data_IF_772169529867
#
_entry.id   IF_772169529867
#
_cell.length_a   1.000
_cell.length_b   1.000
_cell.length_c   1.000
_cell.angle_alpha   90.00
_cell.angle_beta   90.00
_cell.angle_gamma   90.00
#
_symmetry.space_group_name_H-M   'P 1'
#
loop_
_entity.id
_entity.type
_entity.pdbx_description
1 polymer ?
#
# COMPACT_ATOMS: atom_id res chain seq x y z
N UNK A 1 3.93 -14.00 0.76
CA UNK A 1 4.46 -15.91 0.68
C UNK A 1 5.14 -16.04 0.60
N UNK A 2 6.05 -16.87 0.26
CA UNK A 2 7.51 -17.41 -0.10
C UNK A 2 7.65 -17.94 -1.22
N UNK A 3 8.35 -17.34 -2.27
CA UNK A 3 8.60 -17.14 -3.45
C UNK A 3 7.98 -17.47 -4.32
N UNK A 4 6.60 -16.51 -4.11
CA UNK A 4 5.15 -16.83 -4.52
C UNK A 4 5.66 -16.93 -6.59
N UNK A 5 6.45 -16.02 -7.13
CA UNK A 5 6.61 -16.04 -8.36
C UNK A 5 7.13 -17.64 -9.16
N UNK A 6 8.40 -17.72 -8.24
CA UNK A 6 8.71 -19.07 -8.76
C UNK A 6 7.53 -20.44 -8.36
N UNK A 7 6.46 -20.40 -7.66
CA UNK A 7 5.57 -20.96 -6.97
C UNK A 7 4.34 -21.35 -8.13
N UNK A 8 4.51 -20.43 -8.81
CA UNK A 8 2.82 -20.98 -9.42
C UNK A 8 3.09 -21.78 -10.46
N UNK A 9 2.56 -22.79 -10.14
CA UNK A 9 1.91 -24.44 -10.79
C UNK A 9 1.34 -24.07 -12.04
N UNK A 10 2.26 -24.59 -13.36
CA UNK A 10 1.68 -24.46 -14.11
C UNK A 10 0.74 -24.76 -14.84
N UNK A 11 -0.28 -26.27 -14.54
CA UNK A 11 -1.22 -26.85 -14.81
C UNK A 11 -2.58 -25.95 -14.26
N UNK A 12 -2.09 -25.09 -13.10
CA UNK A 12 -3.14 -24.74 -12.41
C UNK A 12 -3.19 -23.10 -12.86
N UNK A 13 -1.92 -22.90 -13.30
CA UNK A 13 -2.01 -21.25 -14.21
C UNK A 13 -2.88 -21.69 -15.50
N UNK A 14 -2.15 -22.78 -16.30
CA UNK A 14 -3.36 -22.73 -17.48
C UNK A 14 -4.82 -23.37 -17.72
N UNK A 15 -4.75 -24.02 -16.66
CA UNK A 15 -6.48 -24.39 -16.63
C UNK A 15 -7.36 -22.72 -16.36
N UNK A 16 -6.76 -21.98 -15.14
CA UNK A 16 -7.10 -20.34 -15.38
C UNK A 16 -7.19 -19.71 -16.63
N UNK A 17 -5.85 -19.58 -17.29
CA UNK A 17 -5.58 -19.03 -18.72
C UNK A 17 -6.93 -19.47 -19.79
N UNK A 18 -7.02 -20.81 -19.41
CA UNK A 18 -8.16 -21.53 -20.17
C UNK A 18 -9.48 -20.56 -20.05
N UNK A 19 -9.81 -20.62 -18.77
CA UNK A 19 -11.33 -19.67 -18.10
C UNK A 19 -11.32 -18.34 -18.74
N UNK A 20 -10.28 -17.66 -18.97
CA UNK A 20 -10.40 -16.48 -19.25
C UNK A 20 -10.20 -16.19 -20.70
N UNK A 21 -9.15 -16.85 -21.51
CA UNK A 21 -8.61 -16.31 -22.72
C UNK A 21 -9.34 -17.58 -23.70
N UNK A 22 -10.10 -16.94 -24.80
CA UNK A 22 -10.99 -17.64 -25.70
C UNK A 22 -10.47 -18.19 -26.71
N UNK A 23 -8.99 -17.86 -26.98
CA UNK A 23 -8.76 -17.78 -28.38
C UNK A 23 -7.53 -18.74 -28.04
N UNK A 24 -7.60 -19.99 -28.62
CA UNK A 24 -6.65 -21.10 -28.83
C UNK A 24 -5.25 -21.31 -29.28
N UNK A 25 -4.90 -20.01 -30.28
CA UNK A 25 -3.80 -19.74 -30.32
C UNK A 25 -2.63 -19.03 -28.99
N UNK A 26 -3.72 -18.30 -28.92
CA UNK A 26 -3.27 -17.51 -27.23
C UNK A 26 -2.74 -18.58 -25.93
N UNK A 27 -3.36 -19.35 -26.07
CA UNK A 27 -3.43 -20.19 -25.09
C UNK A 27 -2.55 -20.92 -25.26
N UNK A 28 -2.09 -21.61 -26.66
CA UNK A 28 -0.93 -22.36 -27.00
C UNK A 28 0.49 -21.17 -26.61
N UNK A 29 0.06 -20.29 -26.86
CA UNK A 29 1.27 -19.88 -27.06
C UNK A 29 1.80 -19.57 -25.64
N UNK A 30 0.85 -19.22 -24.13
CA UNK A 30 1.06 -18.84 -23.12
C UNK A 30 1.77 -20.30 -22.60
N UNK A 31 1.20 -21.70 -22.70
CA UNK A 31 1.19 -23.02 -22.85
C UNK A 31 2.68 -22.83 -23.06
N UNK A 32 3.26 -22.66 -24.10
CA UNK A 32 4.70 -22.36 -24.81
C UNK A 32 5.92 -21.73 -24.30
N UNK A 33 4.89 -20.51 -23.59
CA UNK A 33 6.01 -19.60 -22.84
C UNK A 33 6.23 -20.20 -21.23
N UNK A 34 5.53 -20.72 -20.72
CA UNK A 34 5.26 -21.43 -19.42
C UNK A 34 6.17 -22.87 -19.58
N UNK A 35 6.21 -23.29 -20.41
CA UNK A 35 6.62 -24.88 -20.56
C UNK A 35 8.01 -25.16 -20.95
N UNK A 36 8.21 -25.95 -21.13
CA UNK A 36 9.91 -26.71 -21.34
C UNK A 36 11.20 -25.51 -21.00
N UNK A 37 10.45 -25.05 -19.75
CA UNK A 37 11.80 -24.27 -19.52
C UNK A 37 12.74 -24.78 -18.96
N UNK A 38 14.06 -24.07 -19.34
CA UNK A 38 15.07 -24.79 -18.22
C UNK A 38 15.84 -23.64 -17.55
N UNK A 39 16.84 -24.36 -16.20
CA UNK A 39 16.97 -23.65 -15.99
C UNK A 39 18.63 -23.64 -15.27
N UNK A 40 19.49 -22.78 -14.84
CA UNK A 40 21.18 -23.82 -14.23
C UNK A 40 22.00 -22.16 -13.35
N UNK A 41 22.35 -22.97 -12.38
CA UNK A 41 22.95 -21.59 -11.74
C UNK A 41 24.24 -21.48 -12.48
N UNK A 42 24.84 -20.60 -12.93
CA UNK A 42 26.44 -20.29 -12.33
C UNK A 42 26.53 -19.30 -11.63
N UNK A 43 27.98 -19.76 -10.96
CA UNK A 43 29.07 -19.11 -9.51
C UNK A 43 30.09 -19.56 -9.63
N UNK A 44 31.38 -17.86 -9.80
CA UNK A 44 32.14 -18.30 -9.49
C UNK A 44 32.96 -18.65 -11.02
N UNK A 45 32.44 -18.94 -12.05
CA UNK A 45 32.93 -19.18 -13.46
C UNK A 45 32.36 -21.07 -13.73
N UNK A 46 32.10 -21.60 -12.20
CA UNK A 46 31.27 -22.67 -12.76
C UNK A 46 29.66 -22.73 -12.65
N UNK A 47 29.57 -24.23 -13.67
CA UNK A 47 27.94 -24.09 -14.10
C UNK A 47 27.23 -25.53 -13.21
N UNK A 48 25.88 -25.11 -13.07
CA UNK A 48 25.26 -26.27 -12.39
C UNK A 48 24.93 -26.77 -13.73
N UNK A 49 24.07 -28.55 -13.82
CA UNK A 49 23.26 -28.84 -14.67
C UNK A 49 21.98 -28.19 -14.89
N UNK A 50 21.44 -28.48 -16.09
CA UNK A 50 20.37 -28.24 -16.25
C UNK A 50 18.90 -28.58 -15.70
N UNK A 51 18.57 -28.11 -14.96
CA UNK A 51 17.21 -28.64 -14.55
C UNK A 51 15.75 -27.85 -15.23
N UNK A 52 14.65 -28.67 -15.47
CA UNK A 52 13.79 -28.61 -16.02
C UNK A 52 12.82 -27.55 -15.08
N UNK A 53 12.17 -26.52 -15.22
CA UNK A 53 10.98 -25.68 -14.64
C UNK A 53 9.69 -26.10 -14.62
N UNK A 54 9.08 -26.76 -13.48
CA UNK A 54 7.46 -28.00 -13.43
C UNK A 54 6.75 -26.40 -12.76
N UNK A 55 6.91 -25.31 -12.19
CA UNK A 55 6.30 -24.16 -11.86
C UNK A 55 7.02 -22.71 -11.78
N UNK A 56 6.00 -21.64 -11.47
CA UNK A 56 6.43 -20.34 -11.64
C UNK A 56 6.72 -19.41 -12.96
N UNK A 57 6.52 -18.71 -13.14
CA UNK A 57 6.13 -17.64 -14.16
C UNK A 57 7.96 -16.31 -14.35
N UNK A 58 8.07 -16.27 -15.60
CA UNK A 58 9.47 -16.42 -15.64
C UNK A 58 9.86 -14.70 -14.86
N UNK A 59 10.52 -14.47 -14.35
CA UNK A 59 10.83 -12.87 -13.69
C UNK A 59 11.45 -12.44 -15.11
N UNK A 60 11.07 -11.07 -15.31
CA UNK A 60 11.50 -10.31 -16.06
C UNK A 60 10.96 -10.10 -16.98
N UNK A 61 9.69 -11.49 -17.73
CA UNK A 61 8.94 -11.33 -18.49
C UNK A 61 7.69 -10.43 -18.37
N UNK A 62 7.17 -9.61 -19.15
CA UNK A 62 6.21 -8.48 -19.88
C UNK A 62 5.04 -9.37 -19.54
N UNK A 63 4.71 -10.65 -19.59
CA UNK A 63 3.76 -11.21 -19.37
C UNK A 63 3.40 -12.07 -17.75
N UNK A 64 4.44 -12.57 -16.94
CA UNK A 64 4.55 -12.98 -15.92
C UNK A 64 3.94 -12.07 -14.45
N UNK A 65 3.54 -10.65 -14.20
CA UNK A 65 3.29 -10.24 -13.93
C UNK A 65 1.57 -10.04 -13.58
N UNK A 66 0.92 -10.35 -15.21
CA UNK A 66 -0.59 -10.73 -15.31
C UNK A 66 -0.90 -12.10 -14.98
N UNK A 67 -0.05 -13.18 -14.94
CA UNK A 67 0.30 -14.34 -15.33
C UNK A 67 -0.31 -14.64 -14.01
N UNK A 68 0.45 -13.65 -12.96
CA UNK A 68 0.90 -13.67 -11.89
C UNK A 68 -0.49 -13.54 -10.94
N UNK A 69 -1.27 -12.57 -11.41
CA UNK A 69 -2.21 -11.60 -10.89
C UNK A 69 -3.45 -12.23 -11.07
N UNK A 70 -3.56 -13.01 -12.48
CA UNK A 70 -4.71 -14.28 -12.68
C UNK A 70 -4.46 -15.70 -12.22
N UNK A 71 -3.20 -16.21 -11.77
CA UNK A 71 -3.09 -17.15 -10.58
C UNK A 71 -3.61 -16.43 -9.15
N UNK A 72 -3.34 -15.38 -8.37
CA UNK A 72 -3.67 -14.40 -7.90
C UNK A 72 -5.18 -14.26 -7.47
N UNK A 73 -5.96 -14.31 -8.61
CA UNK A 73 -7.55 -13.72 -8.56
C UNK A 73 -8.36 -14.72 -8.04
N UNK A 74 -8.20 -16.40 -8.22
CA UNK A 74 -9.28 -17.18 -7.40
C UNK A 74 -9.19 -17.04 -5.66
N UNK A 75 -8.69 -16.09 -5.03
CA UNK A 75 -8.77 -16.10 -3.80
C UNK A 75 -10.19 -15.64 -3.41
N UNK A 76 -10.65 -16.24 -2.46
CA UNK A 76 -11.79 -15.89 -1.77
C UNK A 76 -11.68 -16.09 -0.30
N UNK A 77 -12.78 -15.10 0.05
CA UNK A 77 -13.40 -14.95 1.76
C UNK A 77 -14.11 -15.58 1.93
N UNK A 78 -14.36 -16.03 3.43
CA UNK A 78 -15.43 -16.67 3.94
C UNK A 78 -16.42 -15.61 4.41
N UNK A 79 -16.50 -14.09 4.15
CA UNK A 79 -17.43 -13.81 4.61
C UNK A 79 -17.45 -12.43 3.53
N UNK A 80 -18.96 -11.82 3.11
CA UNK A 80 -18.85 -10.88 1.84
C UNK A 80 -18.26 -9.40 2.65
N UNK A 81 -17.96 -9.06 3.70
CA UNK A 81 -17.84 -7.74 3.70
C UNK A 81 -16.33 -7.57 4.58
N UNK A 82 -15.84 -9.31 4.23
CA UNK A 82 -14.11 -8.66 4.46
C UNK A 82 -13.55 -8.01 3.46
N UNK A 83 -12.34 -7.27 3.67
CA UNK A 83 -12.12 -6.74 2.45
C UNK A 83 -10.79 -7.91 2.42
N UNK A 84 -10.53 -8.14 1.17
CA UNK A 84 -9.33 -8.64 0.74
C UNK A 84 -8.90 -7.26 -0.20
N UNK A 85 -7.04 -7.60 -0.06
CA UNK A 85 -6.73 -6.70 -0.71
C UNK A 85 -5.23 -7.72 -1.13
N UNK A 86 -5.39 -7.16 -2.34
CA UNK A 86 -3.80 -7.94 -2.62
C UNK A 86 -2.86 -7.18 -3.32
N UNK A 87 -1.73 -7.36 -3.23
CA UNK A 87 -0.61 -6.13 -3.79
C UNK A 87 0.96 -7.46 -4.58
N UNK A 88 0.76 -8.22 -5.51
CA UNK A 88 1.48 -9.08 -6.24
C UNK A 88 1.61 -10.08 -5.31
N UNK A 89 2.15 -10.53 -4.19
CA UNK A 89 2.40 -11.13 -3.67
C UNK A 89 2.19 -10.93 -1.85
N UNK A 90 1.93 -10.38 -1.55
CA UNK A 90 1.29 -9.47 -0.31
C UNK A 90 -0.03 -9.40 -0.49
N UNK A 91 -0.62 -10.07 0.86
CA UNK A 91 -1.90 -9.97 0.87
C UNK A 91 -2.58 -9.61 2.48
N UNK A 92 -3.53 -9.08 2.84
CA UNK A 92 -4.15 -8.10 3.58
C UNK A 92 -5.56 -8.46 3.59
N UNK A 93 -6.26 -9.46 5.03
CA UNK A 93 -7.58 -9.51 5.04
C UNK A 93 -7.62 -7.96 6.10
N UNK A 94 -9.06 -7.67 5.95
CA UNK A 94 -9.33 -6.89 7.20
C UNK A 94 -11.13 -6.35 7.13
N UNK A 95 -11.13 -6.94 8.73
CA UNK A 95 -12.88 -7.13 8.74
C UNK A 95 -13.23 -6.43 10.15
N UNK A 96 -14.20 -6.52 10.60
CA UNK A 96 -15.14 -5.45 11.86
C UNK A 96 -15.24 -6.83 12.47
N UNK A 97 -14.83 -7.12 13.92
CA UNK A 97 -15.38 -7.79 14.75
C UNK A 97 -16.46 -7.88 15.63
N UNK A 98 -16.99 -8.64 15.72
CA UNK A 98 -18.02 -8.43 17.29
C UNK A 98 -17.59 -7.83 18.44
N UNK A 99 -18.30 -7.45 19.14
CA UNK A 99 -17.78 -7.13 20.67
C UNK A 99 -19.15 -7.74 21.57
N UNK A 100 -19.60 -8.15 20.93
CA UNK A 100 -20.76 -9.08 22.00
C UNK A 100 -19.93 -9.96 23.48
N UNK A 101 -20.34 -9.49 24.52
CA UNK A 101 -19.71 -10.10 25.33
C UNK A 101 -19.46 -11.46 25.71
N UNK A 102 -20.46 -12.35 25.49
CA UNK A 102 -20.65 -13.92 25.41
C UNK A 102 -20.04 -14.20 24.38
N UNK A 103 -19.81 -13.59 23.29
CA UNK A 103 -19.21 -14.46 21.71
C UNK A 103 -17.78 -14.29 21.49
N UNK A 104 -17.22 -15.18 21.57
CA UNK A 104 -15.78 -14.72 20.70
C UNK A 104 -16.01 -14.69 19.58
N UNK A 105 -15.43 -14.01 18.50
CA UNK A 105 -15.42 -13.70 17.43
C UNK A 105 -14.42 -15.12 16.32
N UNK A 106 -15.12 -15.44 15.89
CA UNK A 106 -13.88 -16.53 15.18
C UNK A 106 -13.53 -15.95 14.07
N UNK A 107 -14.43 -14.92 13.06
CA UNK A 107 -14.86 -14.63 12.14
C UNK A 107 -13.27 -14.78 10.92
N UNK A 108 -12.25 -13.31 11.64
CA UNK A 108 -10.68 -13.47 11.30
C UNK A 108 -9.91 -14.98 10.90
N UNK A 109 -10.40 -15.90 11.94
CA UNK A 109 -9.69 -17.09 12.23
C UNK A 109 -10.06 -17.67 10.98
N UNK A 110 -11.01 -17.79 10.64
CA UNK A 110 -11.71 -18.70 9.55
C UNK A 110 -11.24 -18.13 7.98
N UNK A 111 -11.04 -16.84 7.92
CA UNK A 111 -10.51 -16.35 6.62
C UNK A 111 -9.25 -16.89 6.86
N UNK A 112 -8.45 -16.63 7.93
CA UNK A 112 -6.90 -17.31 8.27
C UNK A 112 -6.95 -18.94 7.50
N UNK A 113 -7.69 -19.29 7.86
CA UNK A 113 -8.23 -21.24 7.48
C UNK A 113 -8.27 -20.50 5.81
N UNK A 114 -9.61 -20.46 5.68
CA UNK A 114 -9.90 -20.27 4.19
C UNK A 114 -8.54 -19.87 3.43
N UNK A 115 -7.87 -19.12 3.85
CA UNK A 115 -6.73 -18.64 2.96
C UNK A 115 -5.62 -19.81 2.84
N UNK A 116 -5.54 -20.05 4.24
CA UNK A 116 -4.47 -21.62 4.32
C UNK A 116 -4.98 -22.69 3.18
N UNK A 117 -5.92 -23.13 2.87
CA UNK A 117 -6.63 -24.28 2.41
C UNK A 117 -6.70 -23.76 1.02
N UNK A 118 -7.04 -22.49 0.43
CA UNK A 118 -6.51 -21.85 -0.69
C UNK A 118 -5.04 -21.73 -1.32
N UNK A 119 -4.25 -21.70 -0.22
CA UNK A 119 -2.72 -21.79 -0.39
C UNK A 119 -2.40 -23.12 -0.75
N UNK A 120 -2.95 -24.51 0.15
CA UNK A 120 -2.43 -25.46 -0.19
C UNK A 120 -2.97 -25.99 -1.78
N UNK A 121 -4.75 -26.27 -2.20
CA UNK A 121 -5.11 -26.07 -3.53
C UNK A 121 -4.04 -25.71 -3.94
N UNK A 122 -3.36 -24.51 -4.24
CA UNK A 122 -2.38 -24.12 -5.11
C UNK A 122 -1.51 -23.98 -5.09
N UNK A 123 -0.53 -25.29 -4.02
CA UNK A 123 0.67 -25.17 -4.01
C UNK A 123 1.56 -23.97 -3.53
N UNK A 124 1.17 -23.32 -3.04
CA UNK A 124 1.32 -22.01 -2.30
C UNK A 124 1.88 -22.32 -0.91
N UNK A 125 2.96 -21.84 -0.22
CA UNK A 125 3.64 -21.30 0.88
C UNK A 125 3.07 -20.14 1.10
N UNK A 126 2.27 -19.91 2.11
CA UNK A 126 2.04 -18.52 3.22
C UNK A 126 3.36 -18.57 4.13
N UNK A 127 3.66 -17.29 4.42
CA UNK A 127 4.98 -17.51 5.59
C UNK A 127 4.54 -17.12 6.76
N UNK A 128 3.77 -17.73 7.25
CA UNK A 128 3.44 -17.21 8.88
C UNK A 128 4.67 -16.14 9.60
N UNK A 129 5.83 -16.62 9.13
CA UNK A 129 7.05 -15.65 10.49
C UNK A 129 6.67 -14.34 9.77
N UNK A 130 6.68 -13.90 8.24
CA UNK A 130 6.73 -12.66 7.63
C UNK A 130 5.22 -11.81 8.18
N UNK A 131 4.25 -12.85 8.55
CA UNK A 131 2.53 -12.01 8.37
C UNK A 131 2.60 -12.06 9.38
N UNK A 132 1.89 -10.35 9.69
CA UNK A 132 1.24 -9.64 10.60
C UNK A 132 0.30 -9.66 11.12
N UNK A 133 -0.69 -9.57 12.84
CA UNK A 133 -1.88 -9.46 12.74
C UNK A 133 -1.69 -8.50 13.41
N UNK A 134 -3.07 -7.49 12.97
CA UNK A 134 -3.10 -6.22 14.06
C UNK A 134 -4.41 -5.87 14.81
N UNK A 135 -4.60 -5.80 15.90
CA UNK A 135 -6.12 -5.35 16.28
C UNK A 135 -6.27 -4.15 16.49
N UNK A 136 -7.44 -3.13 15.53
CA UNK A 136 -7.20 -1.87 16.09
C UNK A 136 -8.59 -1.91 16.53
N UNK A 137 -9.05 -1.74 18.19
CA UNK A 137 -10.00 -1.53 19.04
C UNK A 137 -9.52 -0.36 19.82
N UNK A 138 -10.94 0.56 19.76
CA UNK A 138 -10.54 1.84 20.63
C UNK A 138 -11.76 1.42 21.81
N UNK A 139 -12.45 0.30 21.85
CA UNK A 139 -13.32 -0.18 23.44
C UNK A 139 -12.49 0.05 24.39
N UNK A 140 -12.67 0.15 25.71
CA UNK A 140 -12.06 -0.31 26.94
C UNK A 140 -12.31 -1.68 27.26
N UNK A 141 -13.17 -2.52 26.60
CA UNK A 141 -13.03 -3.77 26.94
C UNK A 141 -12.36 -4.38 25.77
N UNK A 142 -11.32 -4.61 25.74
CA UNK A 142 -10.80 -5.43 24.64
C UNK A 142 -11.26 -6.78 24.37
N UNK A 143 -11.93 -7.48 23.03
CA UNK A 143 -12.70 -8.61 23.38
C UNK A 143 -10.81 -9.76 23.14
N UNK A 144 -11.30 -10.66 23.74
CA UNK A 144 -10.30 -12.15 23.66
C UNK A 144 -11.16 -12.54 22.02
N UNK A 145 -9.68 -12.86 21.32
CA UNK A 145 -10.19 -13.27 19.99
C UNK A 145 -9.01 -14.78 20.03
N UNK A 146 -9.41 -15.61 19.41
CA UNK A 146 -8.89 -16.66 19.20
C UNK A 146 -7.30 -16.68 18.51
N UNK A 147 -6.26 -17.13 18.76
CA UNK A 147 -5.53 -17.13 18.38
C UNK A 147 -4.85 -17.39 16.41
N UNK A 148 -4.25 -16.69 15.62
CA UNK A 148 -4.33 -17.00 14.52
C UNK A 148 -3.25 -17.26 14.23
N UNK A 149 -2.94 -18.75 13.13
CA UNK A 149 -1.84 -19.51 12.53
C UNK A 149 -1.99 -19.03 10.78
N UNK A 150 -1.01 -18.89 10.53
CA UNK A 150 -0.84 -19.21 8.98
C UNK A 150 0.15 -19.65 8.69
N UNK A 151 -0.20 -21.14 7.65
CA UNK A 151 1.17 -21.99 7.14
C UNK A 151 1.17 -22.45 8.31
N UNK A 152 0.69 -23.11 9.33
CA UNK A 152 1.03 -23.55 10.32
C UNK A 152 1.76 -22.58 11.59
N UNK A 153 2.53 -21.80 10.76
CA UNK A 153 3.15 -21.06 11.93
C UNK A 153 1.91 -19.50 13.00
N UNK A 154 2.18 -19.52 14.06
CA UNK A 154 1.31 -18.56 14.93
C UNK A 154 1.78 -16.87 14.65
N UNK A 155 0.22 -16.05 14.45
CA UNK A 155 0.66 -14.91 14.19
C UNK A 155 0.08 -14.16 15.42
N UNK A 156 0.82 -13.71 16.22
CA UNK A 156 0.52 -12.74 17.24
C UNK A 156 -0.12 -11.47 16.52
N UNK A 157 -0.86 -11.06 17.37
CA UNK A 157 -1.53 -9.74 17.45
C UNK A 157 -0.82 -8.73 17.91
N UNK A 158 0.21 -7.95 17.24
CA UNK A 158 1.15 -6.56 17.31
C UNK A 158 0.80 -5.80 17.49
N UNK A 159 1.18 -4.40 17.91
CA UNK A 159 0.99 -3.54 18.41
C UNK A 159 0.77 -2.51 16.74
N UNK A 160 1.91 -2.99 16.03
CA UNK A 160 2.10 -1.97 14.78
C UNK A 160 2.23 -3.40 13.87
N UNK A 161 1.80 -3.17 12.56
CA UNK A 161 1.94 -3.87 11.41
C UNK A 161 2.50 -2.99 10.03
N UNK A 162 3.64 -3.56 9.30
CA UNK A 162 4.29 -3.01 8.47
C UNK A 162 3.31 -3.46 6.93
N UNK A 163 3.19 -2.61 6.06
CA UNK A 163 2.55 -3.49 4.77
C UNK A 163 2.70 -2.19 3.44
N UNK A 164 3.02 -2.84 2.55
CA UNK A 164 3.38 -1.77 0.96
C UNK A 164 4.15 -0.61 1.02
N UNK A 165 5.18 -0.61 2.36
CA UNK A 165 6.29 0.31 2.91
C UNK A 165 5.22 1.35 3.72
N UNK A 166 4.48 1.47 4.12
CA UNK A 166 3.81 1.71 5.83
C UNK A 166 3.77 1.21 6.75
N UNK A 167 3.29 1.73 7.88
CA UNK A 167 3.61 1.05 9.22
C UNK A 167 1.98 1.50 9.99
N UNK A 168 1.35 1.07 10.30
CA UNK A 168 -0.14 1.08 11.14
C UNK A 168 0.13 0.60 12.24
N UNK A 169 -0.36 1.34 13.35
CA UNK A 169 -0.33 1.64 14.79
C UNK A 169 -1.87 1.17 15.07
N UNK A 170 -2.21 0.18 15.99
CA UNK A 170 -3.34 -0.37 16.45
C UNK A 170 -4.28 0.92 16.95
N UNK A 171 -3.42 2.15 17.01
CA UNK A 171 -4.29 3.28 17.52
C UNK A 171 -4.85 4.32 16.11
N UNK A 172 -4.27 3.56 15.36
CA UNK A 172 -4.92 4.43 13.96
C UNK A 172 -3.71 5.34 13.86
N UNK A 173 -2.84 6.31 14.38
CA UNK A 173 -2.03 6.84 14.59
C UNK A 173 -0.92 7.00 13.38
N UNK A 174 0.07 7.70 12.92
CA UNK A 174 1.26 7.99 12.04
C UNK A 174 2.16 8.19 12.85
N UNK A 175 2.14 7.78 14.07
CA UNK A 175 3.59 8.08 14.90
C UNK A 175 4.68 7.32 14.49
N UNK A 176 4.52 5.95 14.12
CA UNK A 176 5.63 5.50 14.13
C UNK A 176 5.73 5.44 12.51
N UNK A 177 5.02 5.57 11.31
CA UNK A 177 5.42 5.89 10.37
C UNK A 177 6.25 7.01 10.22
N UNK A 178 5.67 8.23 10.16
CA UNK A 178 6.32 9.51 10.42
C UNK A 178 7.58 9.58 10.93
N UNK A 179 7.98 8.94 11.84
CA UNK A 179 9.13 8.92 12.84
C UNK A 179 9.80 7.72 11.49
N UNK A 180 9.41 6.77 11.52
CA UNK A 180 10.50 5.70 10.44
C UNK A 180 10.91 6.86 9.07
N UNK A 181 9.46 7.35 8.49
CA UNK A 181 9.99 8.67 7.76
C UNK A 181 11.03 9.65 7.64
N UNK A 182 10.86 10.13 8.98
CA UNK A 182 11.55 11.49 8.94
C UNK A 182 13.00 10.93 9.43
N UNK A 183 12.92 9.81 10.06
CA UNK A 183 14.49 8.76 10.18
C UNK A 183 15.43 8.76 8.88
N UNK A 184 14.96 7.77 7.88
CA UNK A 184 15.12 7.79 6.79
C UNK A 184 15.48 8.58 5.65
N UNK A 185 14.75 9.33 5.77
CA UNK A 185 15.01 10.66 5.15
C UNK A 185 15.99 11.68 5.86
N UNK A 186 16.33 11.73 7.10
CA UNK A 186 17.18 12.83 7.26
C UNK A 186 18.92 11.81 7.68
N UNK A 187 18.85 10.78 7.27
CA UNK A 187 20.10 10.18 7.23
C UNK A 187 21.01 10.18 5.97
N UNK A 188 19.70 9.90 4.61
CA UNK A 188 19.95 10.95 3.66
C UNK A 188 20.73 12.34 3.18
N UNK A 189 20.53 13.03 4.29
CA UNK A 189 21.14 14.47 3.85
C UNK A 189 22.84 14.49 4.28
N UNK A 190 23.14 13.58 5.12
CA UNK A 190 24.52 13.26 5.36
C UNK A 190 25.31 12.88 4.04
N UNK A 191 24.69 12.65 3.17
CA UNK A 191 25.17 13.00 1.35
C UNK A 191 25.12 14.30 0.66
N UNK A 192 24.05 14.52 1.25
CA UNK A 192 23.53 16.14 0.58
C UNK A 192 24.48 17.03 0.90
N UNK A 193 25.06 17.27 2.25
CA UNK A 193 26.08 17.52 2.67
C UNK A 193 27.55 17.73 2.11
N UNK A 194 27.68 16.24 2.25
CA UNK A 194 29.05 15.94 1.49
C UNK A 194 28.79 16.64 0.29
N UNK A 195 28.19 16.17 -0.48
CA UNK A 195 28.70 16.80 -1.89
C UNK A 195 28.30 18.05 -2.18
N UNK A 196 27.70 18.99 -1.14
CA UNK A 196 27.52 20.57 -1.00
C UNK A 196 29.51 21.01 -0.25
N UNK A 197 29.90 20.15 0.24
CA UNK A 197 30.68 20.49 0.33
C UNK A 197 32.33 19.75 -0.48
N UNK A 198 31.59 19.55 -1.43
CA UNK A 198 32.41 19.05 -2.70
C UNK A 198 32.18 20.06 -3.75
N UNK A 199 31.49 21.07 -3.77
CA UNK A 199 30.86 22.27 -4.84
C UNK A 199 30.32 22.03 -5.83
N UNK A 200 29.65 21.20 -5.35
CA UNK A 200 28.43 20.75 -6.51
C UNK A 200 27.14 21.81 -6.85
N UNK A 201 26.86 22.27 -8.01
CA UNK A 201 26.12 23.49 -8.20
C UNK A 201 24.82 22.99 -7.44
N UNK A 202 23.86 24.34 -7.37
CA UNK A 202 22.55 23.97 -6.32
C UNK A 202 21.89 23.57 -7.28
N UNK A 203 21.45 23.51 -8.45
CA UNK A 203 20.37 22.40 -9.07
C UNK A 203 20.43 21.27 -9.56
N UNK A 204 21.82 20.61 -9.34
CA UNK A 204 22.72 19.24 -8.83
C UNK A 204 22.09 18.95 -7.60
N UNK A 205 22.21 19.59 -6.92
CA UNK A 205 21.93 19.26 -5.25
C UNK A 205 20.36 19.65 -4.95
N UNK A 206 20.02 20.06 -5.51
CA UNK A 206 18.13 20.15 -5.48
C UNK A 206 17.75 18.79 -6.16
N UNK A 207 18.12 18.59 -7.47
CA UNK A 207 18.10 17.16 -8.09
C UNK A 207 17.83 16.42 -7.23
N UNK A 208 19.42 15.95 -6.53
CA UNK A 208 19.44 15.26 -5.54
C UNK A 208 18.44 14.96 -4.52
N UNK A 209 18.38 16.13 -3.47
CA UNK A 209 17.01 16.77 -2.44
C UNK A 209 16.05 15.57 -2.96
N UNK A 210 15.34 16.48 -4.24
CA UNK A 210 14.21 15.79 -4.66
C UNK A 210 14.24 14.01 -5.24
N UNK A 211 14.96 13.45 -5.53
CA UNK A 211 14.98 12.15 -6.11
C UNK A 211 15.49 11.64 -4.97
N UNK A 212 16.08 11.62 -4.01
CA UNK A 212 16.48 11.29 -2.82
C UNK A 212 15.73 10.92 -1.47
N UNK A 213 15.74 12.36 -0.99
CA UNK A 213 15.26 12.19 -0.09
C UNK A 213 13.82 13.07 0.09
N UNK A 214 13.19 13.79 -0.89
CA UNK A 214 11.59 14.28 -0.67
C UNK A 214 10.82 13.41 -0.90
N UNK A 215 11.11 12.33 -2.21
CA UNK A 215 10.58 10.72 -2.41
C UNK A 215 10.54 9.92 -1.65
N UNK A 216 11.27 10.10 -1.01
CA UNK A 216 10.77 9.29 0.72
C UNK A 216 9.68 9.57 1.35
N UNK A 217 10.12 10.95 1.94
CA UNK A 217 8.87 12.01 2.01
C UNK A 217 7.64 11.79 1.79
N UNK A 218 7.47 11.59 0.39
CA UNK A 218 6.36 11.71 -0.10
C UNK A 218 5.56 10.55 -0.80
N UNK A 219 6.41 9.66 -0.38
CA UNK A 219 5.69 7.87 -1.23
C UNK A 219 4.56 8.00 0.01
N UNK A 220 3.16 7.50 -0.92
CA UNK A 220 1.85 7.39 -0.03
C UNK A 220 1.50 8.54 0.72
N UNK A 221 1.93 9.95 0.15
CA UNK A 221 2.01 11.14 1.36
C UNK A 221 0.50 11.17 1.53
N UNK A 222 -0.53 10.82 0.23
CA UNK A 222 -2.33 11.09 0.17
C UNK A 222 -2.61 10.50 1.14
N UNK A 223 -2.22 9.96 2.37
CA UNK A 223 -2.69 8.60 3.31
C UNK A 223 -2.24 9.81 4.67
N UNK A 224 -1.11 10.81 4.50
CA UNK A 224 -1.23 11.76 5.44
C UNK A 224 -1.31 12.47 5.70
N UNK A 225 -2.33 12.89 4.74
CA UNK A 225 -3.17 14.33 4.91
C UNK A 225 -3.64 14.80 5.91
N UNK A 226 -4.23 14.17 6.84
CA UNK A 226 -4.78 14.45 7.96
C UNK A 226 -4.24 14.26 9.28
N UNK A 227 -2.53 13.78 8.60
CA UNK A 227 -1.44 13.85 10.08
C UNK A 227 -1.55 15.69 11.11
N UNK A 228 -1.15 14.87 12.28
CA UNK A 228 -0.90 16.00 12.83
C UNK A 228 -0.32 17.28 12.95
N UNK A 229 -0.60 18.35 13.36
CA UNK A 229 0.48 19.81 12.52
C UNK A 229 2.25 19.17 13.17
N UNK A 230 2.27 18.71 14.11
CA UNK A 230 3.58 18.27 14.99
C UNK A 230 4.16 17.38 14.14
N UNK A 231 3.58 16.11 13.46
CA UNK A 231 4.09 15.37 12.37
C UNK A 231 4.03 16.27 11.11
N UNK A 232 2.74 16.94 10.55
CA UNK A 232 3.37 17.50 9.50
C UNK A 232 4.63 18.82 9.73
N UNK A 233 5.21 19.21 10.40
CA UNK A 233 6.41 20.34 11.05
C UNK A 233 6.98 19.37 11.06
N UNK A 234 7.27 17.90 11.23
CA UNK A 234 8.69 17.44 11.35
C UNK A 234 8.99 16.57 10.17
N UNK A 235 7.88 16.44 9.22
CA UNK A 235 8.40 15.95 7.97
C UNK A 235 9.11 17.30 7.14
N UNK A 236 8.36 18.83 7.55
CA UNK A 236 8.92 19.79 6.98
C UNK A 236 10.28 20.22 7.80
N UNK A 237 10.51 19.92 8.86
CA UNK A 237 12.04 20.25 9.04
C UNK A 237 13.06 19.58 8.22
N UNK A 238 12.84 18.53 7.69
CA UNK A 238 13.58 17.78 6.99
C UNK A 238 14.02 18.31 5.87
N UNK A 239 12.95 18.61 4.94
CA UNK A 239 12.76 19.89 3.77
C UNK A 239 13.60 21.62 4.17
N UNK A 240 12.98 21.81 5.40
CA UNK A 240 14.00 22.92 5.82
C UNK A 240 15.66 22.81 6.22
N UNK A 241 16.08 21.41 6.36
CA UNK A 241 17.01 21.44 6.76
C UNK A 241 18.26 21.52 5.44
N UNK A 242 17.51 20.61 4.86
CA UNK A 242 18.09 19.85 2.87
C UNK A 242 18.35 21.43 2.39
N UNK A 243 16.96 22.24 2.29
CA UNK A 243 17.54 23.68 1.58
C UNK A 243 18.52 24.43 2.57
N UNK A 244 18.62 24.45 3.71
CA UNK A 244 19.73 25.17 4.47
C UNK A 244 20.62 24.72 3.70
N UNK A 245 21.26 23.30 3.84
CA UNK A 245 22.48 22.40 3.24
C UNK A 245 22.62 23.25 1.82
N UNK A 246 22.22 22.75 0.82
CA UNK A 246 22.05 23.12 -0.11
C UNK A 246 22.44 24.70 -0.82
N UNK A 247 21.75 25.62 0.16
CA UNK A 247 21.83 27.42 0.30
C UNK A 247 23.12 27.28 1.18
N UNK A 248 24.17 26.60 1.87
CA UNK A 248 25.09 27.09 2.63
C UNK A 248 24.74 28.07 3.71
N UNK A 249 23.60 27.96 4.50
CA UNK A 249 22.99 28.48 5.12
C UNK A 249 22.53 30.15 4.70
N UNK A 250 22.41 30.40 3.53
CA UNK A 250 21.49 31.64 3.04
C UNK A 250 22.75 32.01 1.75
N UNK A 251 24.06 32.14 1.56
CA UNK A 251 24.88 31.90 0.71
C UNK A 251 24.59 31.71 -0.72
N UNK A 252 23.79 31.35 -1.15
CA UNK A 252 23.63 30.59 -2.40
C UNK A 252 22.14 30.44 -2.72
N UNK A 253 21.53 31.27 -3.33
CA UNK A 253 20.15 30.88 -4.25
C UNK A 253 19.55 29.87 -4.07
N UNK A 254 18.31 29.45 -3.45
CA UNK A 254 18.04 28.46 -3.97
C UNK A 254 16.51 28.51 -4.32
N UNK A 255 15.93 27.86 -5.44
CA UNK A 255 14.70 27.54 -6.09
C UNK A 255 13.55 27.50 -4.68
N UNK A 256 12.60 28.39 -4.67
CA UNK A 256 11.17 28.17 -4.06
C UNK A 256 10.35 26.92 -3.90
N UNK A 257 10.73 25.93 -3.19
CA UNK A 257 10.15 24.90 -2.80
C UNK A 257 9.19 24.77 -2.60
N UNK A 258 7.81 24.47 -3.07
CA UNK A 258 6.31 24.37 -2.09
C UNK A 258 6.49 23.33 -0.83
N UNK A 259 5.78 23.63 -0.14
CA UNK A 259 5.64 22.92 1.26
C UNK A 259 5.52 21.40 1.07
N UNK A 260 5.86 20.45 1.76
CA UNK A 260 5.42 19.48 1.88
C UNK A 260 4.34 19.21 2.32
N UNK A 261 3.29 20.09 2.94
CA UNK A 261 1.84 19.99 3.26
C UNK A 261 0.98 20.52 2.35
N UNK A 262 1.85 21.24 1.39
CA UNK A 262 1.15 22.07 0.49
C UNK A 262 0.64 20.87 -0.67
N UNK A 263 1.63 20.40 -1.06
CA UNK A 263 1.82 18.98 -1.91
C UNK A 263 1.16 18.03 -1.56
N UNK A 264 1.34 17.69 -0.14
CA UNK A 264 0.69 16.73 0.12
C UNK A 264 -1.47 16.92 0.33
N UNK A 265 -1.57 18.24 0.22
CA UNK A 265 -3.20 18.48 0.13
C UNK A 265 -3.49 18.86 -1.52
N UNK A 266 -2.84 19.06 -1.84
CA UNK A 266 -2.66 18.86 -3.76
C UNK A 266 -3.10 17.95 -4.14
N UNK A 267 -1.56 16.78 -3.57
CA UNK A 267 -2.17 15.16 -4.21
C UNK A 267 -3.56 14.40 -3.38
N UNK A 268 -4.06 14.66 -2.48
CA UNK A 268 -5.04 14.36 -1.57
C UNK A 268 -6.35 14.53 -2.61
N UNK A 269 -6.22 16.06 -3.07
CA UNK A 269 -7.25 16.41 -3.92
C UNK A 269 -7.21 16.18 -5.42
N UNK A 270 -6.18 15.83 -5.71
CA UNK A 270 -5.92 14.90 -7.20
C UNK A 270 -6.22 13.46 -7.21
N UNK A 271 -6.39 13.04 -6.26
CA UNK A 271 -6.62 11.91 -6.01
C UNK A 271 -8.27 11.93 -5.97
N UNK A 272 -8.34 12.57 -5.08
CA UNK A 272 -10.23 12.68 -4.77
C UNK A 272 -10.87 13.24 -5.98
N UNK A 273 -10.60 14.16 -7.21
CA UNK A 273 -10.53 13.79 -8.16
C UNK A 273 -11.08 13.03 -9.66
N UNK A 274 -9.70 12.39 -9.40
CA UNK A 274 -9.51 10.42 -9.72
C UNK A 274 -10.62 10.01 -9.06
N UNK A 275 -10.72 9.75 -8.09
CA UNK A 275 -12.36 8.85 -7.57
C UNK A 275 -13.50 9.68 -8.06
N UNK A 276 -13.61 10.88 -8.88
CA UNK A 276 -15.12 10.71 -9.28
C UNK A 276 -15.59 10.11 -10.65
N UNK A 277 -14.43 9.44 -11.59
CA UNK A 277 -14.39 8.46 -12.42
C UNK A 277 -14.96 7.14 -11.55
N UNK A 278 -16.33 6.74 -12.34
CA UNK A 278 -17.13 5.72 -12.28
C UNK A 278 -15.85 4.26 -12.21
N UNK A 279 -15.31 4.23 -12.89
CA UNK A 279 -13.92 3.62 -13.30
C UNK A 279 -12.89 3.07 -12.29
N UNK A 280 -12.77 4.08 -11.31
CA UNK A 280 -12.00 4.44 -10.36
C UNK A 280 -12.44 3.40 -9.50
N UNK A 281 -11.45 2.49 -8.72
CA UNK A 281 -11.21 1.20 -7.74
C UNK A 281 -11.86 1.74 -6.54
N UNK A 282 -12.19 3.11 -5.88
CA UNK A 282 -12.50 4.03 -5.40
C UNK A 282 -13.47 4.68 -5.08
N UNK A 283 -13.98 4.57 -6.11
CA UNK A 283 -15.25 5.49 -6.47
C UNK A 283 -16.50 5.18 -5.45
N UNK A 284 -17.35 4.19 -5.17
CA UNK A 284 -17.95 3.57 -4.34
C UNK A 284 -17.21 4.94 -3.00
N UNK A 285 -16.61 5.09 -2.15
CA UNK A 285 -16.15 5.88 -1.55
C UNK A 285 -16.39 7.02 -1.45
N UNK A 286 -16.63 7.52 -2.62
CA UNK A 286 -16.84 9.27 -2.94
C UNK A 286 -18.14 9.71 -2.48
N UNK A 287 -18.65 10.13 -1.24
CA UNK A 287 -19.73 10.72 -0.50
C UNK A 287 -21.19 11.33 -1.51
N UNK A 288 -22.13 11.68 -1.52
CA UNK A 288 -22.41 11.79 -2.23
C UNK A 288 -23.05 13.45 -2.27
N UNK A 289 -23.34 14.22 -3.69
CA UNK A 289 -23.49 15.57 -3.90
C UNK A 289 -24.64 16.20 -3.26
N UNK A 290 -24.02 17.59 -2.66
CA UNK A 290 -25.22 17.93 -1.46
C UNK A 290 -26.40 18.29 -2.09
N UNK A 291 -26.46 18.88 -3.77
CA UNK A 291 -27.66 18.53 -4.30
C UNK A 291 -28.31 17.38 -4.43
N UNK A 292 -27.60 16.37 -4.52
CA UNK A 292 -28.46 14.77 -4.64
C UNK A 292 -29.02 14.23 -3.06
N UNK A 293 -29.10 14.82 -2.24
CA UNK A 293 -29.36 14.77 -0.81
C UNK A 293 -30.44 15.73 -0.33
N UNK A 294 -30.26 17.00 -0.57
CA UNK A 294 -31.29 17.82 -0.02
C UNK A 294 -32.47 18.28 -0.93
N UNK A 295 -32.04 17.97 -2.83
CA UNK A 295 -33.06 18.33 -3.83
C UNK A 295 -33.04 19.92 -3.55
N UNK A 296 -32.84 20.46 -3.07
CA UNK A 296 -32.39 22.26 -2.94
C UNK A 296 -31.54 22.85 -3.57
N UNK A 297 -32.19 24.00 -4.58
CA UNK A 297 -30.80 25.00 -5.47
C UNK A 297 -29.97 25.38 -4.00
N UNK A 298 -29.19 25.25 -2.98
CA UNK A 298 -28.39 26.01 -2.74
C UNK A 298 -26.67 26.06 -3.39
N UNK A 299 -26.39 27.62 -3.17
CA UNK A 299 -25.39 28.03 -3.23
C UNK A 299 -23.81 27.24 -3.67
N UNK A 300 -23.89 26.23 -2.34
CA UNK A 300 -22.77 25.14 -2.73
C UNK A 300 -23.42 23.70 -3.23
N UNK A 301 -24.25 24.07 -4.00
CA UNK A 301 -25.36 22.38 -4.40
C UNK A 301 -24.32 21.54 -5.23
N UNK A 302 -22.91 21.93 -5.91
CA UNK A 302 -21.95 21.05 -5.82
C UNK A 302 -20.86 21.04 -5.36
N UNK A 303 -20.84 21.14 -3.67
CA UNK A 303 -20.02 20.45 -2.74
C UNK A 303 -20.32 19.24 -2.58
N UNK A 304 -19.43 18.46 -2.31
CA UNK A 304 -19.86 17.32 -1.73
C UNK A 304 -20.06 17.09 -0.11
N UNK A 305 -20.93 16.07 0.43
CA UNK A 305 -21.40 15.94 1.78
C UNK A 305 -20.38 15.60 2.32
N UNK A 306 -19.79 16.32 3.23
CA UNK A 306 -18.77 15.84 4.48
C UNK A 306 -19.14 14.63 5.08
N UNK A 307 -18.87 13.26 5.05
CA UNK A 307 -19.24 11.99 6.02
C UNK A 307 -19.26 12.69 7.59
N UNK A 308 -20.12 11.92 8.37
CA UNK A 308 -20.46 12.60 9.31
C UNK A 308 -19.46 11.71 10.28
N UNK A 309 -19.05 12.83 10.92
CA UNK A 309 -17.99 12.27 12.02
C UNK A 309 -17.55 12.65 13.52
N UNK A 310 -18.11 11.77 13.94
CA UNK A 310 -17.74 12.16 15.56
C UNK A 310 -16.74 12.14 16.51
N UNK A 311 -15.31 11.67 16.15
CA UNK A 311 -13.78 11.67 16.76
C UNK A 311 -13.19 12.21 15.85
N UNK A 312 -12.48 12.68 16.42
CA UNK A 312 -11.36 13.33 15.66
C UNK A 312 -10.31 12.70 14.61
N UNK A 313 -10.45 11.34 14.99
CA UNK A 313 -9.64 10.66 14.51
C UNK A 313 -10.65 9.94 12.76
N UNK A 314 -11.67 10.55 12.42
CA UNK A 314 -12.42 9.87 11.60
C UNK A 314 -12.07 11.14 10.69
N UNK A 315 -12.30 12.63 11.55
CA UNK A 315 -12.01 13.60 10.85
C UNK A 315 -10.93 14.18 10.26
N UNK A 316 -9.85 13.43 10.41
CA UNK A 316 -8.49 13.42 10.07
C UNK A 316 -8.24 12.16 9.05
N UNK A 317 -9.21 11.54 8.77
CA UNK A 317 -9.04 10.55 7.92
C UNK A 317 -8.89 11.18 6.39
N UNK A 318 -8.26 10.15 5.40
CA UNK A 318 -8.60 10.51 4.11
C UNK A 318 -9.55 11.33 3.39
N UNK A 319 -10.69 10.15 3.23
CA UNK A 319 -12.01 11.22 2.73
C UNK A 319 -12.12 12.40 3.39
N UNK A 320 -12.40 12.21 4.42
CA UNK A 320 -12.99 13.24 4.99
C UNK A 320 -12.19 14.40 4.77
N UNK A 321 -11.07 14.71 4.69
CA UNK A 321 -9.56 15.56 4.37
C UNK A 321 -10.04 15.70 3.40
N UNK A 322 -9.94 14.93 2.30
CA UNK A 322 -10.01 15.28 0.76
C UNK A 322 -10.94 15.89 0.26
N UNK A 323 -12.12 15.52 0.62
CA UNK A 323 -13.97 16.22 0.53
C UNK A 323 -13.29 17.80 0.82
N UNK A 324 -13.21 17.49 2.13
CA UNK A 324 -13.42 19.11 2.68
C UNK A 324 -12.40 20.29 2.14
N UNK A 325 -10.94 20.00 1.70
CA UNK A 325 -9.99 20.49 0.57
C UNK A 325 -10.87 20.61 -0.78
N UNK A 326 -11.53 19.40 -1.39
CA UNK A 326 -11.84 20.01 -2.88
C UNK A 326 -13.14 20.64 -2.42
N UNK A 327 -13.80 20.79 -2.03
CA UNK A 327 -14.94 21.31 -1.41
C UNK A 327 -14.68 23.19 -1.39
N UNK A 328 -13.37 23.17 -0.69
CA UNK A 328 -12.81 24.73 0.07
C UNK A 328 -12.35 25.19 -2.08
N UNK A 329 -11.74 24.49 -2.34
CA UNK A 329 -11.12 24.69 -3.85
C UNK A 329 -12.07 25.04 -4.54
N UNK A 330 -13.82 24.56 -4.94
CA UNK A 330 -14.59 25.01 -6.00
C UNK A 330 -15.92 26.12 -5.18
N UNK A 331 -15.59 26.36 -3.77
CA UNK A 331 -16.20 27.63 -3.25
C UNK A 331 -15.74 28.70 -4.05
#
# INVERSE_FOLDING_TARGET
MSKAFDRANHSILLQRVNDVVTNPRMVAWIQNHLQGRTQRVVANGKVSEWRVLTSGVPQGGVLSPYLFLLFMSTRDVVYSDTLDVGYADDVGLSRSISLEKDRVDNSMREEALQLDSWAECNDMLLNGKKSQSLLICFSRNIPLLPPLSLGGEPVPFSRVAKGLGFIFDCKLSWHDHVQSLVSKASSRLHYLRLLTKQGMCVADLVQIYLSLIRSVLEYGHVLLVGCSKEQSDSMERVQKRALRIISLGGRRSVPNLPSLKERREAAAVKLFKDMLRPEHPLHDLVPPQRRTVTGRQLRNKNAFTLPKARTDRLKQSFLHTAVRLYNNSIS
#
